data_IF_268163294275
#
_entry.id   IF_268163294275
#
_cell.length_a   1.000
_cell.length_b   1.000
_cell.length_c   1.000
_cell.angle_alpha   90.00
_cell.angle_beta   90.00
_cell.angle_gamma   90.00
#
_symmetry.space_group_name_H-M   'P 1'
#
loop_
_entity.id
_entity.type
_entity.pdbx_description
1 polymer ?
#
# COMPACT_ATOMS: atom_id res chain seq x y z
N UNK A 1 -0.20 -23.10 -3.74
CA UNK A 1 -0.02 -22.05 -2.71
C UNK A 1 -1.51 -20.94 -2.28
N UNK A 2 -1.74 -20.39 -1.57
CA UNK A 2 -2.26 -19.49 -1.52
C UNK A 2 -1.98 -18.36 -0.90
N UNK A 3 -1.71 -17.17 -1.47
CA UNK A 3 -1.33 -15.53 -1.49
C UNK A 3 -2.46 -14.77 -1.11
N UNK A 4 -2.33 -14.23 -0.24
CA UNK A 4 -3.42 -13.31 -0.01
C UNK A 4 -2.85 -11.90 0.05
N UNK A 5 -3.61 -10.91 -1.01
CA UNK A 5 -2.76 -9.26 -0.79
C UNK A 5 -3.97 -8.25 -0.42
N UNK A 6 -3.48 -7.80 0.81
CA UNK A 6 -4.76 -6.99 1.51
C UNK A 6 -3.54 -5.30 1.15
N UNK A 7 -4.62 -4.56 0.23
CA UNK A 7 -3.90 -3.13 -0.15
C UNK A 7 -4.88 -2.05 0.65
N UNK A 8 -4.21 -1.19 1.16
CA UNK A 8 -5.27 -0.23 1.71
C UNK A 8 -4.41 1.15 1.47
N UNK A 9 -5.26 1.95 1.42
CA UNK A 9 -5.03 3.66 1.22
C UNK A 9 -5.85 4.66 1.30
N UNK A 10 -5.37 6.08 1.31
CA UNK A 10 -6.17 7.46 1.43
C UNK A 10 -6.63 6.82 2.96
N UNK A 11 -5.94 6.95 3.77
CA UNK A 11 -6.27 6.81 5.88
C UNK A 11 -6.37 8.14 6.32
N UNK A 12 -7.09 9.12 6.26
CA UNK A 12 -6.41 10.23 7.10
C UNK A 12 -7.13 10.43 8.59
N UNK A 13 -8.38 9.50 8.87
CA UNK A 13 -8.80 9.54 10.04
C UNK A 13 -8.39 8.73 10.98
N UNK A 14 -8.06 8.64 12.43
CA UNK A 14 -7.48 7.80 13.11
C UNK A 14 -8.52 6.96 13.65
N UNK A 15 -10.32 7.18 13.70
CA UNK A 15 -11.16 6.97 14.11
C UNK A 15 -12.04 6.53 13.10
N UNK A 16 -13.41 5.58 13.32
CA UNK A 16 -14.08 5.20 11.95
C UNK A 16 -15.05 6.57 11.87
N UNK A 17 -15.69 6.38 10.75
CA UNK A 17 -16.59 7.28 10.23
C UNK A 17 -18.09 6.85 10.21
N UNK A 18 -18.67 7.02 10.83
CA UNK A 18 -20.41 6.66 10.79
C UNK A 18 -20.19 4.56 11.27
N UNK A 19 -19.48 4.36 11.65
CA UNK A 19 -19.20 2.80 11.94
C UNK A 19 -18.29 2.13 10.88
N UNK A 20 -18.08 2.92 9.86
CA UNK A 20 -16.60 2.17 9.09
C UNK A 20 -15.12 2.71 9.19
N UNK A 21 -14.43 2.00 8.60
CA UNK A 21 -12.69 2.23 8.84
C UNK A 21 -12.39 2.52 9.93
N UNK A 22 -11.55 3.16 9.68
CA UNK A 22 -10.67 3.47 11.06
C UNK A 22 -9.68 2.30 11.53
N UNK A 23 -8.24 2.79 12.46
CA UNK A 23 -7.28 2.27 12.31
C UNK A 23 -7.84 0.86 13.16
N UNK A 24 -8.36 0.98 14.16
CA UNK A 24 -8.70 -0.11 15.20
C UNK A 24 -9.61 -1.23 14.06
N UNK A 25 -10.13 -0.66 13.26
CA UNK A 25 -11.08 -1.98 12.13
C UNK A 25 -10.24 -2.48 11.25
N UNK A 26 -9.08 -1.57 10.87
CA UNK A 26 -8.01 -2.07 9.72
C UNK A 26 -7.22 -2.72 10.08
N UNK A 27 -6.59 -2.62 11.98
CA UNK A 27 -5.55 -3.37 12.55
C UNK A 27 -6.26 -4.98 12.36
N UNK A 28 -7.84 -4.98 13.16
CA UNK A 28 -8.16 -6.16 13.14
C UNK A 28 -8.63 -7.07 11.97
N UNK A 29 -8.50 -6.53 10.48
CA UNK A 29 -8.54 -7.34 9.50
C UNK A 29 -7.31 -7.72 9.11
N UNK A 30 -6.24 -7.11 9.28
CA UNK A 30 -4.87 -7.19 8.66
C UNK A 30 -4.35 -8.37 9.88
N UNK A 31 -4.54 -8.05 10.87
CA UNK A 31 -4.32 -9.51 12.12
C UNK A 31 -5.06 -10.53 11.57
N UNK A 32 -6.38 -10.06 11.36
CA UNK A 32 -7.06 -11.61 10.89
C UNK A 32 -6.61 -12.22 9.84
N UNK A 33 -6.30 -11.34 8.90
CA UNK A 33 -5.77 -12.42 7.58
C UNK A 33 -4.37 -12.88 7.45
N UNK A 34 -3.61 -12.15 8.63
CA UNK A 34 -2.10 -12.68 8.67
C UNK A 34 -2.50 -13.92 9.97
N UNK A 35 -3.34 -14.03 10.69
CA UNK A 35 -3.41 -15.92 11.53
C UNK A 35 -4.44 -16.48 10.60
N UNK A 36 -4.85 -16.28 9.55
CA UNK A 36 -5.59 -17.20 8.53
C UNK A 36 -4.41 -18.05 7.18
N UNK A 37 -3.77 -16.74 6.93
CA UNK A 37 -2.85 -17.56 6.08
C UNK A 37 -1.87 -16.61 6.48
N UNK A 38 -0.87 -17.20 6.86
CA UNK A 38 0.66 -16.94 6.97
C UNK A 38 1.46 -16.31 5.27
N UNK A 39 0.89 -16.93 4.45
CA UNK A 39 0.95 -15.91 3.07
C UNK A 39 0.45 -14.63 2.95
N UNK A 40 0.50 -13.80 3.49
CA UNK A 40 -0.56 -12.59 3.47
C UNK A 40 0.36 -11.51 3.54
N UNK A 41 0.29 -10.65 2.28
CA UNK A 41 0.86 -9.52 2.00
C UNK A 41 0.07 -8.13 2.29
N UNK A 42 0.27 -7.32 3.69
CA UNK A 42 -0.68 -6.19 3.60
C UNK A 42 0.04 -4.68 3.23
N UNK A 43 -0.32 -4.35 2.17
CA UNK A 43 0.45 -3.17 1.25
C UNK A 43 -0.37 -1.71 1.62
N UNK A 44 0.46 -0.99 1.68
CA UNK A 44 -0.29 0.28 1.50
C UNK A 44 0.37 1.17 0.15
N UNK A 45 -0.80 1.46 -0.06
CA UNK A 45 -0.42 2.50 -1.43
C UNK A 45 -0.88 3.85 -1.61
N UNK A 46 -0.62 4.16 -0.05
CA UNK A 46 -0.37 6.14 -0.23
C UNK A 46 -1.47 7.22 0.83
N UNK A 47 -1.05 8.16 1.09
CA UNK A 47 -2.19 9.07 1.88
C UNK A 47 -2.38 8.23 3.18
N UNK A 48 -1.59 8.96 4.66
CA UNK A 48 -1.82 8.55 5.71
C UNK A 48 -1.68 9.92 7.15
N UNK A 49 -0.30 10.57 6.69
CA UNK A 49 0.17 11.38 7.00
C UNK A 49 -1.03 12.78 7.58
N UNK A 50 -2.05 13.05 6.17
CA UNK A 50 -2.61 14.25 6.36
C UNK A 50 -3.53 14.28 4.86
N UNK A 51 -4.83 14.64 5.07
CA UNK A 51 -4.98 15.78 5.97
C UNK A 51 -5.98 15.18 7.16
N UNK A 52 -6.31 15.38 8.51
CA UNK A 52 -7.31 15.20 9.55
C UNK A 52 -6.88 16.27 10.39
N UNK A 53 -8.21 16.58 11.62
CA UNK A 53 -7.49 17.48 12.85
C UNK A 53 -6.45 17.39 13.40
N UNK A 54 -6.03 15.97 13.75
CA UNK A 54 -4.90 15.34 14.64
C UNK A 54 -3.78 15.43 14.34
N UNK A 55 -3.75 14.99 13.44
CA UNK A 55 -2.29 15.43 11.87
C UNK A 55 -2.09 17.04 11.99
N UNK A 56 -2.97 18.29 11.99
CA UNK A 56 -2.91 19.28 12.42
C UNK A 56 -2.18 19.36 13.80
N UNK A 57 -2.12 18.98 14.82
CA UNK A 57 -0.91 19.16 15.88
C UNK A 57 0.35 18.40 15.93
N UNK A 58 -0.10 17.03 15.31
CA UNK A 58 0.79 15.63 15.60
C UNK A 58 1.93 15.84 14.31
N UNK A 59 1.38 15.98 13.40
CA UNK A 59 1.82 16.13 11.60
C UNK A 59 2.18 14.40 11.62
N UNK A 60 0.78 13.81 12.01
CA UNK A 60 0.59 12.56 11.32
C UNK A 60 1.34 11.46 12.34
N UNK A 61 1.77 11.76 13.64
CA UNK A 61 2.38 10.81 14.04
C UNK A 61 1.33 9.80 15.07
N UNK A 62 0.25 10.01 15.00
CA UNK A 62 -1.12 9.23 15.32
C UNK A 62 -1.01 8.30 14.28
N UNK A 63 -1.60 8.37 12.99
CA UNK A 63 -1.62 7.13 12.24
C UNK A 63 -0.03 6.37 12.06
N UNK A 64 1.24 6.64 12.33
CA UNK A 64 2.53 5.91 12.71
C UNK A 64 1.76 4.66 13.63
N UNK A 65 1.82 5.44 15.01
CA UNK A 65 1.34 5.00 16.15
C UNK A 65 0.45 3.37 15.64
N UNK A 66 -0.44 4.00 15.29
CA UNK A 66 -1.33 2.78 15.07
C UNK A 66 -1.43 1.89 13.95
N UNK A 67 -0.51 2.19 12.73
CA UNK A 67 0.04 1.30 12.08
C UNK A 67 0.85 0.40 12.54
N UNK A 68 1.44 0.61 13.13
CA UNK A 68 2.83 0.13 14.30
C UNK A 68 2.37 -0.74 15.16
N UNK A 69 1.26 -0.96 15.16
CA UNK A 69 0.04 -2.26 16.08
C UNK A 69 -0.21 -3.30 14.51
N UNK A 70 -0.17 -2.83 13.69
CA UNK A 70 -0.36 -3.84 12.47
C UNK A 70 0.40 -3.25 11.24
N UNK A 71 2.01 -3.63 11.45
CA UNK A 71 3.08 -2.92 10.68
C UNK A 71 2.72 -3.32 8.90
N UNK A 72 2.57 -2.55 7.92
CA UNK A 72 2.78 -3.12 6.69
C UNK A 72 3.79 -3.72 6.50
N UNK A 73 3.97 -4.38 5.07
CA UNK A 73 4.92 -5.10 4.60
C UNK A 73 5.17 -4.22 3.77
N UNK A 74 4.90 -3.59 3.19
CA UNK A 74 5.29 -2.31 2.80
C UNK A 74 4.92 -0.90 2.19
N UNK A 75 5.11 -0.07 2.45
CA UNK A 75 4.36 1.10 2.38
C UNK A 75 4.54 1.75 1.19
N UNK A 76 3.70 2.74 0.38
CA UNK A 76 4.08 3.54 -0.45
C UNK A 76 3.50 5.26 -0.16
N UNK A 77 4.60 5.99 -0.32
CA UNK A 77 4.32 7.91 0.68
C UNK A 77 3.31 7.77 -1.23
N UNK A 78 2.25 8.88 -0.69
CA UNK A 78 1.24 9.45 -1.51
C UNK A 78 1.77 11.16 -1.61
N UNK A 79 1.21 11.92 -1.97
CA UNK A 79 1.36 13.06 -2.07
C UNK A 79 1.21 13.76 -0.72
N UNK A 80 0.01 13.30 0.11
CA UNK A 80 -0.01 13.40 1.70
C UNK A 80 0.47 13.12 2.61
N UNK A 81 1.89 12.22 2.27
CA UNK A 81 3.31 12.28 3.08
C UNK A 81 4.27 13.77 3.31
N UNK A 82 3.94 14.39 2.28
CA UNK A 82 4.57 15.84 2.20
C UNK A 82 4.19 16.98 2.84
N UNK A 83 2.91 17.13 2.84
CA UNK A 83 1.93 18.09 3.24
C UNK A 83 3.01 18.97 4.35
N UNK A 84 3.23 18.21 5.27
CA UNK A 84 3.93 18.79 6.51
C UNK A 84 5.79 18.97 6.07
N UNK A 85 6.38 18.68 4.99
CA UNK A 85 7.21 18.87 4.37
C UNK A 85 8.59 17.68 4.25
N UNK A 86 9.43 17.37 3.61
CA UNK A 86 10.37 16.26 3.56
C UNK A 86 10.73 15.93 5.13
N UNK A 87 11.21 16.81 5.82
CA UNK A 87 11.72 16.28 6.88
C UNK A 87 10.74 16.00 7.74
N UNK A 88 9.72 16.17 7.80
CA UNK A 88 8.66 15.68 8.42
C UNK A 88 8.25 14.05 8.15
N UNK A 89 8.13 13.93 6.99
CA UNK A 89 7.96 12.66 6.19
C UNK A 89 9.21 11.68 6.76
N UNK A 90 10.35 12.39 6.72
CA UNK A 90 11.53 11.55 7.09
C UNK A 90 11.41 10.84 8.57
N UNK A 91 10.96 12.14 9.51
CA UNK A 91 10.89 11.71 10.84
C UNK A 91 9.62 10.85 10.92
N UNK A 92 8.65 10.87 10.30
CA UNK A 92 7.57 9.25 9.91
C UNK A 92 7.89 8.25 9.44
N UNK A 93 8.93 7.95 8.74
CA UNK A 93 9.41 7.17 8.04
C UNK A 93 10.65 6.18 9.21
N UNK A 94 11.41 7.33 9.95
CA UNK A 94 12.27 6.79 11.00
C UNK A 94 11.18 6.27 12.24
N UNK A 95 10.14 6.74 12.32
CA UNK A 95 9.20 5.86 13.54
C UNK A 95 8.59 5.03 12.99
N UNK A 96 8.47 4.38 12.09
CA UNK A 96 7.71 3.48 11.50
C UNK A 96 8.35 2.31 11.62
N UNK A 97 7.54 1.06 11.92
CA UNK A 97 8.12 -0.26 12.17
C UNK A 97 7.56 -0.96 11.09
N UNK A 98 7.59 -0.04 9.86
CA UNK A 98 7.41 -0.92 8.36
C UNK A 98 7.96 -0.07 7.46
N UNK A 99 8.40 -1.15 6.53
CA UNK A 99 9.59 -0.17 5.31
C UNK A 99 8.71 0.61 4.18
N UNK A 100 9.07 1.71 4.10
CA UNK A 100 8.52 2.63 3.21
C UNK A 100 9.63 2.38 1.98
N UNK A 101 9.14 2.51 0.59
CA UNK A 101 9.53 2.54 -0.44
C UNK A 101 8.95 3.25 -1.99
N UNK A 102 9.68 3.80 -2.37
CA UNK A 102 9.28 4.71 -3.77
C UNK A 102 10.22 4.78 -4.62
N UNK A 103 10.16 3.47 -5.72
CA UNK A 103 11.66 3.70 -6.75
C UNK A 103 11.55 4.71 -7.82
N UNK A 104 10.61 5.79 -7.87
CA UNK A 104 10.76 6.63 -8.77
C UNK A 104 11.02 8.12 -8.12
N UNK A 105 11.60 8.31 -6.60
CA UNK A 105 11.69 9.24 -6.09
C UNK A 105 13.07 9.27 -5.38
N UNK A 106 13.41 10.67 -6.21
CA UNK A 106 15.45 10.81 -6.07
C UNK A 106 15.82 11.79 -5.04
N UNK A 107 16.58 12.65 -4.55
CA UNK A 107 17.08 13.57 -4.13
C UNK A 107 17.34 14.47 -5.26
N UNK A 108 17.30 15.72 -5.43
CA UNK A 108 17.73 16.45 -6.53
C UNK A 108 18.89 16.12 -7.45
N UNK A 109 19.78 15.26 -6.79
CA UNK A 109 21.15 15.19 -7.43
C UNK A 109 20.91 14.06 -8.08
N UNK A 110 19.98 13.20 -7.77
CA UNK A 110 19.51 11.54 -8.48
C UNK A 110 19.98 10.50 -7.71
N UNK A 111 20.06 10.80 -6.66
CA UNK A 111 20.85 9.71 -5.59
C UNK A 111 19.40 9.02 -4.65
N UNK A 112 19.65 7.90 -4.77
CA UNK A 112 18.52 7.91 -3.75
C UNK A 112 18.16 8.60 -2.50
N UNK A 113 16.95 8.50 -1.67
CA UNK A 113 16.74 8.76 -0.37
C UNK A 113 16.54 7.96 0.52
N UNK A 114 17.50 8.25 1.20
CA UNK A 114 17.92 7.77 2.73
C UNK A 114 16.58 6.93 3.27
N UNK A 115 16.62 5.94 3.79
CA UNK A 115 15.26 4.84 4.22
C UNK A 115 13.98 4.48 3.30
N UNK A 116 14.18 5.69 2.07
CA UNK A 116 13.33 4.79 1.41
C UNK A 116 13.49 3.94 0.15
N UNK A 117 13.29 2.46 0.87
CA UNK A 117 13.36 1.31 -0.23
C UNK A 117 13.03 1.32 -1.47
N UNK A 118 13.56 0.36 -2.27
CA UNK A 118 13.12 0.27 -3.64
C UNK A 118 11.96 -1.33 -4.00
N UNK A 119 12.66 -1.68 -5.44
CA UNK A 119 11.72 -2.56 -5.45
C UNK A 119 12.22 -4.00 -4.26
N UNK A 120 10.77 -4.60 -3.52
CA UNK A 120 11.23 -5.68 -2.59
C UNK A 120 11.00 -7.13 -3.36
N UNK A 121 11.58 -8.51 -2.83
CA UNK A 121 11.47 -9.51 -3.37
C UNK A 121 11.01 -10.40 -2.20
N UNK A 122 9.87 -10.84 -2.02
CA UNK A 122 9.37 -11.78 -0.96
C UNK A 122 9.24 -13.09 -1.29
N UNK A 123 9.44 -14.19 -0.36
CA UNK A 123 9.21 -15.77 -0.75
C UNK A 123 7.83 -16.12 0.12
N UNK A 124 6.76 -16.02 -0.90
CA UNK A 124 5.81 -16.53 0.01
C UNK A 124 4.89 -17.76 -0.36
N UNK A 125 5.87 -18.87 0.58
CA UNK A 125 5.47 -19.74 0.17
C UNK A 125 5.97 -20.78 -0.58
N UNK A 126 6.79 -20.14 -0.81
CA UNK A 126 7.91 -20.73 -2.50
C UNK A 126 7.69 -19.84 -3.35
N UNK A 127 6.86 -19.23 -3.94
CA UNK A 127 6.34 -18.11 -4.64
C UNK A 127 7.33 -16.66 -4.33
N UNK A 128 8.18 -16.79 -5.52
CA UNK A 128 8.88 -15.12 -5.59
C UNK A 128 8.20 -13.87 -6.13
N UNK A 129 7.46 -13.16 -4.94
CA UNK A 129 6.90 -11.81 -5.41
C UNK A 129 7.46 -10.47 -5.41
N UNK A 130 7.47 -10.31 -6.55
CA UNK A 130 8.11 -8.55 -6.58
C UNK A 130 7.39 -7.56 -6.20
N UNK A 131 7.23 -6.74 -5.11
CA UNK A 131 6.68 -5.33 -4.74
C UNK A 131 7.19 -4.36 -5.57
N UNK A 132 6.38 -3.87 -6.75
CA UNK A 132 6.91 -2.41 -6.98
C UNK A 132 6.30 -1.06 -6.69
N UNK A 133 6.81 -0.28 -5.32
CA UNK A 133 6.63 0.37 -5.38
C UNK A 133 6.43 1.78 -5.77
N UNK A 134 5.42 2.31 -6.45
CA UNK A 134 5.52 3.41 -6.95
C UNK A 134 4.89 4.56 -6.76
N UNK A 135 5.52 6.21 -6.29
CA UNK A 135 4.59 7.44 -5.94
C UNK A 135 4.15 7.96 -7.24
N UNK A 136 3.06 8.67 -6.78
CA UNK A 136 2.40 9.72 -8.38
C UNK A 136 3.30 11.14 -8.56
N UNK A 137 3.95 11.03 -9.76
CA UNK A 137 4.64 11.88 -10.71
C UNK A 137 4.06 13.20 -10.00
N UNK A 138 2.79 13.44 -10.07
CA UNK A 138 2.73 14.64 -9.82
C UNK A 138 2.35 15.57 -8.37
N UNK A 139 3.23 14.72 -7.20
CA UNK A 139 3.34 14.61 -6.18
C UNK A 139 3.84 16.20 -6.05
N UNK A 140 5.24 17.00 -6.28
CA UNK A 140 5.48 18.38 -6.20
C UNK A 140 4.72 18.90 -6.94
N UNK A 141 3.79 19.43 -7.59
CA UNK A 141 2.53 20.36 -8.20
C UNK A 141 1.20 20.56 -6.96
N UNK A 142 1.35 19.66 -5.79
CA UNK A 142 0.09 19.44 -4.99
C UNK A 142 0.59 19.09 -3.31
N UNK A 143 1.98 19.12 -3.53
CA UNK A 143 2.36 18.79 -2.00
C UNK A 143 3.58 19.48 -1.99
N UNK A 144 4.45 19.66 -0.65
CA UNK A 144 5.34 19.78 0.10
C UNK A 144 6.62 19.53 -0.21
N UNK A 145 7.06 18.65 -1.45
CA UNK A 145 8.22 18.02 -1.47
C UNK A 145 9.57 18.30 -1.39
N UNK A 146 9.60 19.92 -1.40
CA UNK A 146 11.00 19.76 -1.83
C UNK A 146 11.48 19.77 -2.70
N UNK A 147 13.30 19.93 -2.90
CA UNK A 147 13.83 19.41 -3.93
C UNK A 147 14.00 18.05 -4.49
N UNK A 148 13.03 17.17 -3.84
CA UNK A 148 12.72 15.30 -4.20
C UNK A 148 12.13 15.81 -5.73
N UNK A 149 12.93 14.54 -6.77
CA UNK A 149 12.50 14.39 -8.07
C UNK A 149 11.92 13.31 -8.24
N UNK A 150 10.66 13.33 -9.00
CA UNK A 150 9.23 12.29 -8.89
C UNK A 150 9.96 11.90 -10.49
N UNK A 151 10.24 10.98 -10.84
CA UNK A 151 9.98 9.90 -12.37
C UNK A 151 9.02 9.97 -12.55
N UNK A 152 8.80 9.80 -14.00
CA UNK A 152 7.35 9.17 -14.57
C UNK A 152 6.88 7.77 -13.62
N UNK A 153 5.39 7.96 -13.38
CA UNK A 153 4.99 6.75 -12.36
C UNK A 153 4.77 6.04 -13.22
N UNK A 154 4.59 5.46 -14.63
CA UNK A 154 4.03 4.76 -15.41
C UNK A 154 5.01 4.35 -16.04
N UNK A 155 6.39 5.12 -16.50
CA UNK A 155 7.48 4.56 -17.11
C UNK A 155 8.08 3.88 -16.21
N UNK A 156 8.39 4.28 -15.11
CA UNK A 156 8.89 3.62 -14.51
C UNK A 156 8.40 2.36 -13.49
N UNK A 157 7.36 2.29 -13.21
CA UNK A 157 6.14 1.13 -12.86
C UNK A 157 6.43 0.06 -13.77
N UNK A 158 6.19 0.38 -15.33
CA UNK A 158 6.50 -0.85 -16.27
C UNK A 158 7.57 -1.34 -16.42
N UNK A 159 9.00 -0.51 -16.33
CA UNK A 159 10.28 -0.84 -16.61
C UNK A 159 10.65 -2.00 -15.46
N UNK A 160 10.39 -1.27 -14.47
CA UNK A 160 10.66 -2.12 -13.14
C UNK A 160 9.74 -2.90 -12.77
N UNK A 161 8.75 -4.12 -13.22
CA UNK A 161 7.73 -4.78 -12.98
C UNK A 161 8.96 -6.00 -14.13
N UNK A 162 9.11 -4.93 -15.46
CA UNK A 162 9.71 -6.49 -16.49
C UNK A 162 11.00 -6.68 -15.78
N UNK A 163 12.05 -5.58 -15.18
CA UNK A 163 12.79 -5.82 -14.96
C UNK A 163 12.78 -7.18 -13.74
N UNK A 164 12.15 -7.05 -12.59
CA UNK A 164 11.40 -8.14 -11.96
C UNK A 164 11.23 -9.29 -12.19
N UNK A 165 10.63 -9.34 -13.47
CA UNK A 165 10.21 -10.87 -14.54
C UNK A 165 11.73 -10.93 -15.02
N UNK A 166 12.74 -10.53 -15.24
CA UNK A 166 13.85 -10.97 -16.09
C UNK A 166 14.38 -11.04 -14.62
N UNK A 167 14.47 -10.98 -13.77
CA UNK A 167 15.51 -11.20 -12.22
C UNK A 167 14.36 -12.80 -11.97
N UNK A 168 13.58 -13.07 -12.41
CA UNK A 168 12.66 -14.36 -11.63
C UNK A 168 11.65 -14.24 -10.95
N UNK A 169 10.84 -13.03 -10.90
CA UNK A 169 10.28 -12.87 -9.88
C UNK A 169 8.87 -14.15 -10.53
N UNK A 170 8.30 -14.78 -9.74
CA UNK A 170 7.19 -15.59 -10.22
C UNK A 170 5.67 -14.51 -10.49
N UNK A 171 5.93 -13.51 -9.40
CA UNK A 171 4.63 -12.63 -9.32
C UNK A 171 5.00 -10.98 -8.94
N UNK A 172 4.64 -10.54 -10.42
CA UNK A 172 4.63 -9.46 -9.92
C UNK A 172 3.72 -7.98 -9.73
N UNK A 173 3.83 -7.65 -8.09
CA UNK A 173 2.63 -6.64 -7.45
C UNK A 173 3.09 -5.17 -7.72
N UNK A 174 2.22 -4.49 -8.49
CA UNK A 174 2.34 -3.03 -8.07
C UNK A 174 1.62 -2.20 -6.94
N UNK A 175 2.02 -1.63 -6.20
CA UNK A 175 1.48 -0.77 -4.82
C UNK A 175 2.28 0.40 -5.15
N UNK A 176 0.56 1.25 -5.44
CA UNK A 176 0.94 2.42 -6.65
C UNK A 176 0.06 3.46 -5.81
N UNK A 177 1.00 4.59 -6.15
CA UNK A 177 -0.33 5.90 -5.65
C UNK A 177 -0.23 6.80 -6.52
N UNK A 178 -1.29 6.35 -7.47
CA UNK A 178 -1.33 7.51 -8.48
C UNK A 178 -3.44 7.16 -9.25
N UNK A 179 -3.76 8.19 -9.98
CA UNK A 179 -4.89 8.55 -10.32
C UNK A 179 -5.33 7.45 -11.69
N UNK A 180 -6.55 7.23 -11.72
CA UNK A 180 -7.06 5.76 -12.87
C UNK A 180 -6.87 6.26 -14.28
N UNK A 181 -6.14 6.82 -14.64
CA UNK A 181 -5.49 7.59 -15.93
C UNK A 181 -4.65 6.74 -16.20
N UNK A 182 -3.19 6.52 -15.40
CA UNK A 182 -2.38 5.61 -15.06
C UNK A 182 -2.58 4.50 -15.10
N UNK A 183 -3.45 4.17 -13.71
CA UNK A 183 -3.84 2.99 -13.74
C UNK A 183 -4.53 2.02 -14.70
N UNK A 184 -4.99 2.85 -15.35
CA UNK A 184 -5.41 1.83 -17.06
C UNK A 184 -4.20 1.62 -17.77
N UNK A 185 -2.83 2.15 -17.86
CA UNK A 185 -1.89 2.66 -18.48
C UNK A 185 -1.39 1.39 -17.92
N UNK A 186 -1.69 1.29 -16.47
CA UNK A 186 -0.77 0.05 -16.17
C UNK A 186 -0.89 -1.34 -15.88
N UNK A 187 -2.42 -1.24 -16.37
CA UNK A 187 -2.97 -2.74 -16.60
C UNK A 187 -2.72 -2.62 -17.86
N UNK A 188 -3.35 -1.88 -18.91
CA UNK A 188 -2.79 -2.05 -20.23
C UNK A 188 -1.36 -2.47 -20.51
N UNK A 189 -0.74 -2.08 -19.85
CA UNK A 189 0.69 -2.70 -19.83
C UNK A 189 1.45 -4.62 -19.74
N UNK A 190 -0.46 -5.10 -19.39
CA UNK A 190 -0.03 -6.30 -18.66
C UNK A 190 1.87 -6.55 -18.46
N UNK A 191 2.39 -5.77 -17.45
CA UNK A 191 3.62 -6.22 -16.73
C UNK A 191 3.50 -6.71 -15.55
N UNK A 192 2.32 -6.94 -14.71
CA UNK A 192 1.76 -7.01 -13.40
C UNK A 192 0.99 -7.97 -13.50
N UNK A 193 0.57 -8.85 -12.18
CA UNK A 193 -0.13 -9.97 -12.21
C UNK A 193 -1.27 -8.96 -11.39
N UNK A 194 -0.73 -8.60 -10.20
CA UNK A 194 -1.62 -7.85 -9.57
C UNK A 194 -0.92 -6.15 -9.07
N UNK A 195 -1.94 -5.17 -9.10
CA UNK A 195 -2.15 -3.89 -8.57
C UNK A 195 -3.09 -3.30 -7.78
N UNK A 196 -2.32 -3.17 -6.44
CA UNK A 196 -3.20 -2.09 -5.58
C UNK A 196 -2.89 -0.26 -5.52
N UNK A 197 -4.22 0.15 -5.74
CA UNK A 197 -3.48 1.70 -5.93
C UNK A 197 -4.76 2.40 -4.93
N UNK A 198 -4.31 3.55 -5.13
CA UNK A 198 -4.85 4.68 -4.36
C UNK A 198 -4.87 5.80 -4.92
N UNK A 199 -5.04 6.89 -4.04
CA UNK A 199 -5.60 8.34 -5.20
C UNK A 199 -6.79 8.42 -5.34
N UNK A 200 -7.68 7.93 -5.86
CA UNK A 200 -8.92 8.32 -6.06
C UNK A 200 -10.04 8.31 -5.95
N UNK A 201 -9.73 7.73 -4.70
CA UNK A 201 -10.77 7.30 -2.96
C UNK A 201 -11.78 6.96 -3.74
N UNK A 202 -11.99 5.95 -4.93
CA UNK A 202 -12.67 4.94 -5.66
C UNK A 202 -12.63 3.66 -4.97
N UNK A 203 -14.02 2.86 -5.02
CA UNK A 203 -13.76 1.28 -4.79
C UNK A 203 -13.96 0.88 -6.39
N UNK A 204 -12.48 -0.02 -7.06
CA UNK A 204 -12.94 -0.84 -7.89
C UNK A 204 -12.04 -2.09 -7.65
N UNK A 205 -12.73 -2.95 -8.36
CA UNK A 205 -11.93 -4.25 -8.52
C UNK A 205 -12.16 -5.11 -9.95
N UNK A 206 -11.02 -4.76 -10.91
CA UNK A 206 -11.16 -6.00 -12.08
C UNK A 206 -10.13 -6.80 -12.00
N UNK A 207 -10.57 -7.64 -13.29
CA UNK A 207 -9.62 -9.05 -14.11
C UNK A 207 -9.86 -8.89 -15.14
N UNK A 208 -8.67 -8.40 -16.07
CA UNK A 208 -8.74 -8.60 -17.81
C UNK A 208 -8.32 -10.38 -18.14
N UNK A 209 -7.69 -11.08 -17.36
CA UNK A 209 -7.06 -12.80 -17.45
C UNK A 209 -5.87 -12.61 -17.12
N UNK A 210 -5.12 -10.86 -17.69
CA UNK A 210 -3.64 -11.11 -16.99
C UNK A 210 -3.62 -10.48 -15.53
N UNK A 211 -3.87 -9.26 -15.30
CA UNK A 211 -3.58 -8.38 -14.14
C UNK A 211 -5.22 -8.31 -13.30
N UNK A 212 -4.83 -8.58 -12.39
CA UNK A 212 -5.93 -7.89 -11.33
C UNK A 212 -5.63 -6.84 -10.58
N UNK A 213 -6.49 -5.95 -10.45
CA UNK A 213 -6.37 -4.75 -10.25
C UNK A 213 -7.27 -4.56 -9.01
N UNK A 214 -7.04 -3.78 -7.66
CA UNK A 214 -8.02 -3.21 -6.98
C UNK A 214 -7.42 -1.71 -6.72
N UNK A 215 -8.32 -0.68 -6.74
CA UNK A 215 -8.51 0.73 -5.80
C UNK A 215 -9.20 0.65 -4.84
N UNK A 216 -8.55 0.86 -3.69
CA UNK A 216 -8.78 -0.06 -2.20
C UNK A 216 -9.58 1.43 -1.29
N UNK A 217 -10.30 2.10 -1.91
CA UNK A 217 -11.24 3.03 -1.67
C UNK A 217 -10.53 4.07 -0.58
N UNK A 218 -11.33 4.85 0.35
CA UNK A 218 -11.04 6.11 0.96
C UNK A 218 -11.20 5.32 2.54
N UNK A 219 -10.32 5.50 3.48
CA UNK A 219 -10.84 5.87 4.86
C UNK A 219 -11.04 3.93 5.39
N UNK A 220 -10.60 3.54 4.71
CA UNK A 220 -11.10 1.92 4.91
C UNK A 220 -12.32 1.42 5.39
N UNK A 221 -13.05 2.18 3.98
CA UNK A 221 -14.83 1.83 4.74
C UNK A 221 -14.82 0.51 3.98
N UNK A 222 -14.45 0.25 2.84
CA UNK A 222 -14.42 -1.20 2.03
C UNK A 222 -12.90 -1.82 1.60
N UNK A 223 -12.61 -3.26 1.62
CA UNK A 223 -11.18 -3.67 1.53
C UNK A 223 -11.65 -4.79 0.90
N UNK A 224 -10.92 -4.78 -0.36
CA UNK A 224 -10.65 -5.79 -1.27
C UNK A 224 -9.61 -6.75 -0.96
N UNK A 225 -9.24 -7.61 -0.22
CA UNK A 225 -8.15 -8.98 -0.30
C UNK A 225 -8.20 -9.38 -1.65
N UNK A 226 -6.97 -9.64 -2.26
CA UNK A 226 -7.26 -10.82 -3.17
C UNK A 226 -6.21 -11.59 -3.14
N UNK A 227 -7.17 -12.85 -3.03
CA UNK A 227 -6.45 -14.49 -2.73
C UNK A 227 -6.37 -14.98 -3.79
N UNK A 228 -5.07 -15.23 -4.22
CA UNK A 228 -4.09 -16.03 -5.47
C UNK A 228 -4.44 -17.19 -5.20
N UNK A 229 -5.30 -18.48 -5.49
CA UNK A 229 -4.67 -19.68 -5.73
C UNK A 229 -3.55 -19.94 -6.99
N UNK A 230 -2.13 -20.24 -6.39
CA UNK A 230 -1.27 -20.63 -7.02
C UNK A 230 -0.73 -22.07 -7.27
N UNK A 231 -1.26 -22.44 -8.26
CA UNK A 231 -0.38 -23.47 -8.84
C UNK A 231 1.44 -23.39 -9.57
N UNK A 232 2.12 -24.45 -8.83
CA UNK A 232 3.40 -24.28 -9.30
C UNK A 232 3.65 -25.80 -9.88
N UNK A 233 4.26 -25.66 -11.04
CA UNK A 233 4.82 -26.74 -11.69
C UNK A 233 6.21 -26.96 -12.26
N UNK A 234 7.15 -27.69 -12.40
CA UNK A 234 8.07 -27.50 -13.21
C UNK A 234 8.37 -28.68 -14.50
N UNK A 235 8.74 -28.48 -15.56
CA UNK A 235 8.34 -29.57 -16.76
C UNK A 235 9.53 -29.27 -17.50
N UNK A 236 10.38 -30.25 -17.72
CA UNK A 236 11.57 -30.30 -18.61
C UNK A 236 12.71 -28.98 -17.78
N UNK A 237 13.32 -28.68 -16.39
CA UNK A 237 13.92 -27.96 -16.19
C UNK A 237 13.15 -26.78 -16.10
N UNK A 238 11.87 -26.23 -16.36
CA UNK A 238 11.21 -24.82 -16.88
C UNK A 238 10.14 -25.18 -15.29
N UNK A 239 10.25 -24.14 -14.72
CA UNK A 239 9.44 -23.78 -13.84
C UNK A 239 7.81 -23.06 -14.50
N UNK A 240 7.06 -22.92 -13.80
CA UNK A 240 5.68 -22.36 -14.36
C UNK A 240 4.70 -22.19 -13.13
N UNK A 241 4.40 -21.11 -12.78
CA UNK A 241 3.62 -20.60 -12.37
C UNK A 241 2.24 -19.88 -12.54
N UNK A 242 1.05 -20.88 -12.45
CA UNK A 242 -0.27 -20.28 -12.87
C UNK A 242 -1.10 -19.65 -11.82
N UNK A 243 -2.25 -19.11 -12.00
CA UNK A 243 -2.19 -18.43 -10.44
C UNK A 243 -3.80 -18.01 -10.96
N UNK A 244 -4.75 -17.84 -9.99
CA UNK A 244 -6.50 -17.32 -10.56
C UNK A 244 -6.66 -16.49 -9.03
N UNK A 245 -7.04 -15.19 -9.70
CA UNK A 245 -7.77 -14.03 -8.44
C UNK A 245 -9.07 -14.80 -7.71
N UNK A 246 -9.44 -14.40 -6.57
CA UNK A 246 -9.97 -14.16 -5.95
C UNK A 246 -10.70 -13.14 -5.26
N UNK A 247 -11.35 -11.96 -5.32
CA UNK A 247 -11.46 -10.85 -4.90
C UNK A 247 -12.89 -10.94 -3.86
N UNK A 248 -12.42 -10.66 -2.31
CA UNK A 248 -13.06 -10.72 -1.12
C UNK A 248 -13.59 -8.96 -0.99
N UNK A 249 -15.14 -8.92 -0.56
CA UNK A 249 -15.50 -7.49 -0.75
C UNK A 249 -15.37 -7.59 1.46
N UNK A 250 -14.85 -6.97 1.99
CA UNK A 250 -15.21 -6.72 3.23
C UNK A 250 -15.71 -5.26 4.05
N UNK A 251 -17.07 -5.09 3.99
CA UNK A 251 -17.47 -3.63 4.43
C UNK A 251 -17.23 -3.85 6.20
N UNK A 252 -16.14 -2.92 6.59
CA UNK A 252 -15.41 -2.50 8.04
C UNK A 252 -16.74 -2.71 8.79
N UNK A 253 -17.89 -2.13 8.89
CA UNK A 253 -19.27 -1.90 9.43
C UNK A 253 -19.17 -3.21 10.41
N UNK A 254 -19.09 -4.56 9.53
CA UNK A 254 -19.00 -5.47 10.16
C UNK A 254 -17.94 -6.08 10.73
N UNK A 255 -16.60 -5.40 10.92
CA UNK A 255 -15.47 -6.19 11.35
C UNK A 255 -15.41 -5.19 13.12
N UNK A 256 -15.50 -5.97 14.21
CA UNK A 256 -14.96 -5.82 15.73
C UNK A 256 -13.52 -5.34 15.47
N UNK A 257 -13.99 -4.01 16.04
CA UNK A 257 -12.17 -3.37 16.39
C UNK A 257 -11.27 -4.03 17.01
N UNK A 258 -10.31 -3.93 16.89
CA UNK A 258 -8.95 -4.47 17.59
C UNK A 258 -8.87 -3.72 18.61
N UNK A 259 -8.63 -4.67 19.61
CA UNK A 259 -9.03 -3.62 21.42
C UNK A 259 -7.90 -2.50 21.66
N UNK A 260 -6.73 -3.38 21.34
CA UNK A 260 -5.38 -2.28 21.60
C UNK A 260 -5.26 -1.00 20.80
N UNK A 261 -5.75 -1.19 19.17
CA UNK A 261 -5.84 -0.17 18.44
C UNK A 261 -6.94 0.90 18.70
N UNK A 262 -8.00 0.22 19.83
CA UNK A 262 -8.93 1.35 20.08
C UNK A 262 -8.82 1.56 21.24
N UNK A 263 -8.23 1.07 22.00
CA UNK A 263 -7.62 1.75 23.11
C UNK A 263 -6.56 3.04 23.11
N UNK A 264 -5.86 2.91 21.93
CA UNK A 264 -5.30 4.22 21.04
C UNK A 264 -5.99 4.97 20.39
N UNK A 265 -6.83 5.04 19.99
CA UNK A 265 -8.04 5.45 19.44
C UNK A 265 -8.37 6.27 20.65
N UNK A 266 -9.14 5.68 21.46
CA UNK A 266 -9.80 6.72 22.80
C UNK A 266 -8.57 7.75 23.53
N UNK A 267 -7.49 7.19 23.27
CA UNK A 267 -6.51 8.20 23.80
C UNK A 267 -6.36 9.08 22.99
N UNK A 268 -6.23 9.79 21.56
CA UNK A 268 -6.09 10.47 20.67
C UNK A 268 -7.30 11.35 20.75
N UNK A 269 -8.40 10.80 20.74
CA UNK A 269 -9.93 11.15 21.21
C UNK A 269 -10.05 12.17 22.42
N UNK A 270 -9.70 11.26 23.51
CA UNK A 270 -9.61 12.67 24.76
C UNK A 270 -8.54 13.66 24.29
N UNK A 271 -7.53 13.49 23.98
CA UNK A 271 -5.93 14.73 23.48
C UNK A 271 -6.63 15.74 22.80
N UNK A 272 -8.07 15.33 21.88
CA UNK A 272 -8.75 16.48 21.26
C UNK A 272 -9.92 16.98 21.87
N UNK A 273 -10.67 15.99 22.88
CA UNK A 273 -11.62 17.06 23.73
C UNK A 273 -10.73 17.48 24.63
N UNK A 274 -9.86 17.58 25.30
CA UNK A 274 -9.22 18.56 26.18
C UNK A 274 -8.44 19.70 25.88
#
# INVERSE_FOLDING_TARGET
VKLTILGIGDIYNFQEEKGRGGFARLNAVAKAERAANPNTLYVFDGDMLSPSILSGFDKGQNTIDLTNLAPFDIAVPGNHEFDFGVENFMEKMAASKFPWAAINITKADGTPVEGLGGVMVKDMGGVKVALIPVAQDTTPEVSSSGDLKFLPTVETAIAAAKQARDDGADLVVGVVQTNMDNDRMLIASKAFDVIMSGDDHSYATSYDGITAYVETSIEGRYLSPVDLVIDISEKDGKRSVKWTPNFRFIDTASVTPDAESQAMVDGFQKKLDD
#
